data_IF_014782707356
#
_entry.id   IF_014782707356
#
_cell.length_a   1.000
_cell.length_b   1.000
_cell.length_c   1.000
_cell.angle_alpha   90.00
_cell.angle_beta   90.00
_cell.angle_gamma   90.00
#
_symmetry.space_group_name_H-M   'P 1'
#
loop_
_entity.id
_entity.type
_entity.pdbx_description
1 polymer ?
#
# COMPACT_ATOMS: atom_id res chain seq x y z
N UNK A 1 23.25 -0.23 48.41
CA UNK A 1 22.39 1.15 49.09
C UNK A 1 22.59 2.43 48.04
N UNK A 2 21.19 2.70 48.05
CA UNK A 2 20.94 3.73 46.77
C UNK A 2 21.08 5.21 47.68
N UNK A 3 23.08 5.06 48.20
CA UNK A 3 23.46 6.86 48.35
C UNK A 3 23.35 7.89 47.16
N UNK A 4 22.89 7.55 45.90
CA UNK A 4 23.66 8.15 44.97
C UNK A 4 22.54 9.22 44.00
N UNK A 5 21.41 8.38 43.91
CA UNK A 5 20.20 8.62 42.92
C UNK A 5 19.94 9.98 42.61
N UNK A 6 20.67 10.96 41.82
CA UNK A 6 20.35 12.34 41.52
C UNK A 6 18.67 12.58 42.11
N UNK A 7 18.50 13.30 42.04
CA UNK A 7 17.31 14.07 42.79
C UNK A 7 16.57 14.81 41.24
N UNK A 8 16.86 14.78 40.03
CA UNK A 8 16.52 15.56 38.83
C UNK A 8 16.35 13.82 38.28
N UNK A 9 16.30 12.98 38.27
CA UNK A 9 16.65 11.59 37.62
C UNK A 9 15.18 10.48 38.07
N UNK A 10 14.61 9.94 37.23
CA UNK A 10 13.53 9.24 37.77
C UNK A 10 14.43 8.24 37.75
N UNK A 11 14.28 7.22 38.94
CA UNK A 11 14.89 5.25 38.87
C UNK A 11 13.66 4.81 38.93
N UNK A 12 13.78 3.47 38.41
CA UNK A 12 13.41 2.29 38.48
C UNK A 12 13.70 1.42 38.76
N UNK A 13 13.05 0.65 40.50
CA UNK A 13 14.32 -0.45 40.95
C UNK A 13 13.75 -1.51 40.69
N UNK A 14 14.77 -2.18 40.41
CA UNK A 14 14.45 -3.84 39.78
C UNK A 14 13.45 -4.61 40.86
N UNK A 15 12.53 -5.07 39.79
CA UNK A 15 11.78 -6.10 41.27
C UNK A 15 12.55 -7.21 41.50
N UNK A 16 13.96 -7.75 41.00
CA UNK A 16 14.52 -9.09 40.48
C UNK A 16 16.03 -8.79 40.89
N UNK A 17 16.33 -9.98 41.60
CA UNK A 17 18.12 -10.08 41.23
C UNK A 17 18.49 -9.26 39.79
N UNK A 18 20.09 -8.50 39.73
CA UNK A 18 20.45 -7.74 38.69
C UNK A 18 20.83 -9.06 37.48
N UNK A 19 21.18 -10.16 38.65
CA UNK A 19 21.90 -11.02 37.19
C UNK A 19 20.29 -11.65 36.04
N UNK A 20 19.36 -11.81 37.06
CA UNK A 20 18.56 -12.37 36.31
C UNK A 20 17.71 -11.21 35.79
N UNK A 21 17.58 -10.49 35.96
CA UNK A 21 17.40 -8.61 35.03
C UNK A 21 18.03 -8.94 33.94
N UNK A 22 19.27 -8.81 33.94
CA UNK A 22 20.26 -8.88 32.84
C UNK A 22 19.87 -9.98 31.77
N UNK A 23 19.84 -11.61 32.40
CA UNK A 23 19.39 -12.24 31.18
C UNK A 23 18.08 -12.11 30.51
N UNK A 24 17.02 -11.18 31.38
CA UNK A 24 15.68 -11.25 30.69
C UNK A 24 16.18 -10.21 29.60
N UNK A 25 16.49 -9.32 29.61
CA UNK A 25 17.59 -7.69 28.99
C UNK A 25 17.66 -8.35 27.44
N UNK A 26 18.96 -9.74 27.99
CA UNK A 26 19.57 -10.08 26.92
C UNK A 26 18.21 -10.65 25.77
N UNK A 27 17.79 -11.75 26.60
CA UNK A 27 16.86 -11.89 25.33
C UNK A 27 15.67 -10.90 24.71
N UNK A 28 15.31 -10.26 25.48
CA UNK A 28 14.29 -9.25 24.56
C UNK A 28 15.29 -8.68 23.67
N UNK A 29 16.96 -7.99 23.99
CA UNK A 29 17.41 -7.61 23.25
C UNK A 29 17.01 -8.20 21.88
N UNK A 30 17.63 -9.74 22.32
CA UNK A 30 18.23 -10.42 20.68
C UNK A 30 16.65 -10.75 20.16
N UNK A 31 15.45 -10.38 20.71
CA UNK A 31 14.14 -10.82 20.06
C UNK A 31 14.27 -9.47 19.27
N UNK A 32 14.36 -8.58 19.56
CA UNK A 32 14.54 -7.25 19.24
C UNK A 32 13.41 -6.81 19.77
N UNK A 33 12.73 -6.70 21.16
CA UNK A 33 11.54 -6.25 21.72
C UNK A 33 12.40 -5.26 22.54
N UNK A 34 13.37 -5.08 23.33
CA UNK A 34 13.92 -4.30 24.05
C UNK A 34 14.24 -3.06 23.96
N UNK A 35 13.88 -1.79 24.24
CA UNK A 35 13.49 -1.81 25.77
C UNK A 35 12.21 -1.71 25.80
N UNK A 36 11.36 -2.41 26.50
CA UNK A 36 9.84 -2.28 26.94
C UNK A 36 9.23 -0.89 27.32
N UNK A 37 10.42 -0.31 28.07
CA UNK A 37 10.14 1.11 28.58
C UNK A 37 11.27 2.30 28.12
N UNK A 38 10.65 3.26 28.14
CA UNK A 38 11.87 4.58 27.93
C UNK A 38 11.37 5.55 29.08
N UNK A 39 12.59 6.65 28.92
CA UNK A 39 12.42 7.75 30.04
C UNK A 39 12.30 8.48 28.80
N UNK A 40 11.17 9.58 28.58
CA UNK A 40 11.34 10.56 28.23
C UNK A 40 12.06 12.00 28.13
N UNK A 41 12.46 13.24 27.74
CA UNK A 41 13.49 14.17 28.03
C UNK A 41 14.74 13.91 28.67
N UNK A 42 15.42 12.56 28.23
CA UNK A 42 16.60 12.21 28.88
C UNK A 42 16.77 12.16 29.90
N UNK A 43 15.66 11.26 30.43
CA UNK A 43 15.74 10.41 32.33
C UNK A 43 14.96 11.59 33.13
N UNK A 44 14.58 13.11 32.44
CA UNK A 44 13.87 13.96 33.25
C UNK A 44 12.18 13.65 33.03
N UNK A 45 11.78 13.62 31.97
CA UNK A 45 10.26 12.98 31.85
C UNK A 45 9.49 11.81 32.34
N UNK A 46 8.34 11.46 31.81
CA UNK A 46 8.02 10.28 32.45
C UNK A 46 8.01 9.22 31.77
N UNK A 47 7.49 8.04 32.67
CA UNK A 47 8.38 6.28 31.88
C UNK A 47 6.77 6.58 30.46
N UNK A 48 7.65 5.83 29.37
CA UNK A 48 6.67 5.37 28.16
C UNK A 48 7.00 4.20 27.91
N UNK A 49 5.79 3.48 27.75
CA UNK A 49 6.01 2.03 27.23
C UNK A 49 6.33 2.09 25.77
N UNK A 50 6.97 0.97 25.20
CA UNK A 50 7.48 1.00 23.81
C UNK A 50 6.68 0.08 23.16
N UNK A 51 5.80 0.28 22.43
CA UNK A 51 5.28 -0.55 21.24
C UNK A 51 6.02 -0.59 20.27
N UNK A 52 6.46 -2.07 20.16
CA UNK A 52 7.04 -2.70 19.02
C UNK A 52 6.29 -2.81 18.22
N UNK A 53 6.49 -2.44 16.57
CA UNK A 53 5.71 -2.83 16.02
C UNK A 53 5.80 -4.02 15.18
N UNK A 54 5.18 -5.29 15.66
CA UNK A 54 5.07 -6.63 15.06
C UNK A 54 5.13 -6.18 13.16
N UNK A 55 6.21 -6.94 12.85
CA UNK A 55 6.86 -7.11 11.22
C UNK A 55 6.03 -7.01 10.24
N UNK A 56 4.61 -7.67 10.99
CA UNK A 56 3.72 -8.09 9.90
C UNK A 56 1.84 -7.23 10.13
N UNK A 57 2.47 -6.41 10.86
CA UNK A 57 1.29 -5.24 11.13
C UNK A 57 1.57 -4.23 9.92
N UNK A 58 0.89 -4.19 9.07
CA UNK A 58 1.07 -3.05 7.60
C UNK A 58 0.10 -1.83 8.72
N UNK A 59 0.80 -0.50 8.39
CA UNK A 59 0.05 0.62 8.47
C UNK A 59 -1.56 0.40 7.79
N UNK A 60 -2.37 1.23 8.63
CA UNK A 60 -3.76 1.22 8.30
C UNK A 60 -3.44 2.38 7.00
N UNK A 61 -4.23 2.22 5.72
CA UNK A 61 -4.66 2.86 5.38
C UNK A 61 -5.45 4.55 5.43
N UNK A 62 -4.60 5.34 5.01
CA UNK A 62 -5.18 7.12 5.42
C UNK A 62 -6.12 7.17 4.47
N UNK A 63 -7.07 8.28 4.48
CA UNK A 63 -8.30 8.68 4.22
C UNK A 63 -7.98 9.83 3.26
N UNK A 64 -6.37 10.33 3.24
CA UNK A 64 -5.90 11.24 1.73
C UNK A 64 -4.85 10.58 1.51
N UNK A 65 -4.78 10.64 -0.31
CA UNK A 65 -3.90 10.30 -0.68
C UNK A 65 -3.73 11.22 -1.64
N UNK A 66 -2.46 11.33 -1.99
CA UNK A 66 -1.50 12.42 -3.12
C UNK A 66 -1.87 12.10 -4.24
N UNK A 67 -1.85 12.71 -5.13
CA UNK A 67 -1.80 12.67 -7.03
C UNK A 67 -0.66 12.05 -7.14
N UNK A 68 0.59 12.16 -6.54
CA UNK A 68 1.81 11.80 -6.81
C UNK A 68 1.76 10.11 -6.17
N UNK A 69 1.02 9.49 -5.97
CA UNK A 69 1.04 8.18 -4.93
C UNK A 69 0.16 7.52 -6.05
N UNK A 70 -1.28 8.13 -6.17
CA UNK A 70 -2.53 7.13 -7.09
C UNK A 70 -2.74 7.88 -8.33
N UNK A 71 -1.67 9.32 -8.74
CA UNK A 71 -1.52 9.76 -10.30
C UNK A 71 -3.21 10.22 -10.28
N UNK A 72 -3.50 10.92 -11.43
CA UNK A 72 -4.02 12.21 -11.88
C UNK A 72 -4.66 11.99 -12.79
N UNK A 73 -5.79 12.73 -13.72
CA UNK A 73 -6.46 12.40 -15.06
C UNK A 73 -5.45 12.38 -16.21
N UNK A 74 -4.68 13.15 -16.07
CA UNK A 74 -3.50 14.10 -17.01
C UNK A 74 -2.79 12.44 -17.48
N UNK A 75 -2.43 12.12 -16.21
CA UNK A 75 -1.28 10.35 -16.19
C UNK A 75 -2.58 9.57 -16.87
N UNK A 76 -3.79 9.69 -16.38
CA UNK A 76 -4.64 8.30 -17.06
C UNK A 76 -5.14 8.90 -17.95
N UNK A 77 -4.85 9.71 -19.00
CA UNK A 77 -5.03 10.05 -20.31
C UNK A 77 -3.49 10.14 -21.67
N UNK A 78 -2.76 10.46 -20.99
CA UNK A 78 -1.32 9.60 -21.42
C UNK A 78 -1.41 8.30 -21.76
N UNK A 79 -1.81 7.49 -20.52
CA UNK A 79 -2.15 6.26 -20.91
C UNK A 79 -2.60 5.63 -21.61
N UNK A 80 -3.78 6.25 -21.59
CA UNK A 80 -5.31 6.33 -22.43
C UNK A 80 -4.63 6.37 -24.40
N UNK A 81 -3.67 7.47 -24.35
CA UNK A 81 -3.28 7.77 -25.93
C UNK A 81 -2.13 6.81 -26.11
N UNK A 82 -1.55 6.05 -25.07
CA UNK A 82 -0.74 4.56 -25.75
C UNK A 82 -1.50 3.70 -25.92
N UNK A 83 -2.73 3.27 -25.15
CA UNK A 83 -3.20 1.99 -25.68
C UNK A 83 -3.86 2.05 -26.78
N UNK A 84 -4.17 3.38 -27.46
CA UNK A 84 -5.11 4.03 -28.43
C UNK A 84 -5.02 4.41 -29.23
N UNK A 85 -3.48 4.24 -29.41
CA UNK A 85 -2.58 5.21 -30.70
C UNK A 85 -2.21 6.20 -30.75
N UNK A 86 -2.14 7.11 -29.69
CA UNK A 86 -2.18 8.54 -30.10
C UNK A 86 -4.15 9.02 -29.76
N UNK A 87 -4.72 8.59 -29.34
CA UNK A 87 -6.35 9.17 -28.96
C UNK A 87 -6.38 9.11 -27.75
N UNK A 88 -7.15 9.77 -26.76
CA UNK A 88 -7.44 9.50 -25.31
C UNK A 88 -9.41 9.58 -25.74
N UNK A 89 -9.68 8.39 -26.23
CA UNK A 89 -11.22 8.89 -26.81
C UNK A 89 -12.16 8.56 -25.57
N UNK A 90 -12.02 8.99 -24.34
CA UNK A 90 -12.71 9.15 -23.11
C UNK A 90 -11.52 10.74 -22.19
N UNK A 91 -12.24 11.74 -21.77
CA UNK A 91 -12.15 12.75 -21.71
C UNK A 91 -11.53 13.04 -19.64
N UNK A 92 -12.07 12.41 -18.88
CA UNK A 92 -12.04 12.31 -17.40
C UNK A 92 -11.53 10.36 -17.28
N UNK A 93 -10.62 10.21 -17.76
CA UNK A 93 -10.55 8.42 -17.27
C UNK A 93 -10.29 8.38 -15.72
N UNK A 94 -9.82 7.68 -14.76
CA UNK A 94 -9.55 7.05 -13.76
C UNK A 94 -8.37 6.78 -13.92
N UNK A 95 -7.43 7.01 -13.05
CA UNK A 95 -6.03 6.70 -12.77
C UNK A 95 -5.90 5.50 -12.78
N UNK A 96 -4.81 4.34 -13.30
CA UNK A 96 -4.89 3.39 -12.81
C UNK A 96 -4.37 3.16 -11.54
N UNK A 97 -3.24 3.78 -11.37
CA UNK A 97 -2.80 3.58 -9.78
C UNK A 97 -3.75 3.73 -8.90
N UNK A 98 -4.32 4.64 -8.73
CA UNK A 98 -5.81 5.03 -7.64
C UNK A 98 -6.63 3.17 -7.15
N UNK A 99 -7.01 2.42 -8.48
CA UNK A 99 -7.53 1.72 -8.40
C UNK A 99 -6.52 0.11 -8.21
N UNK A 100 -5.74 0.29 -8.44
CA UNK A 100 -4.83 -0.80 -8.06
C UNK A 100 -4.47 -0.59 -6.44
N UNK A 101 -4.20 1.17 -5.99
CA UNK A 101 -4.46 0.98 -4.39
C UNK A 101 -5.23 1.15 -3.75
N UNK A 102 -6.64 0.70 -4.46
CA UNK A 102 -7.71 0.52 -3.90
C UNK A 102 -8.07 -1.22 -3.94
N UNK A 103 -7.28 -1.65 -5.02
CA UNK A 103 -7.55 -2.89 -5.21
C UNK A 103 -6.37 -3.89 -3.86
N UNK A 104 -5.69 -3.23 -3.92
CA UNK A 104 -4.28 -3.22 -2.70
C UNK A 104 -4.67 -3.72 -1.39
N UNK A 105 -5.90 -2.86 -1.03
CA UNK A 105 -6.41 -2.63 0.39
C UNK A 105 -7.63 -3.42 0.50
N UNK A 106 -7.96 -3.45 -0.29
CA UNK A 106 -9.55 -4.46 -0.22
C UNK A 106 -9.92 -5.31 -0.87
N UNK A 107 -9.07 -6.15 -1.35
CA UNK A 107 -8.84 -7.70 -2.37
C UNK A 107 -8.12 -8.25 -2.13
N UNK A 108 -7.77 -9.34 -1.89
CA UNK A 108 -6.99 -10.50 -1.79
C UNK A 108 -6.77 -10.72 -2.95
N UNK A 109 -5.71 -11.95 -3.49
CA UNK A 109 -5.17 -12.33 -4.96
C UNK A 109 -5.94 -13.26 -5.72
N UNK A 110 -7.49 -13.41 -5.16
CA UNK A 110 -8.28 -14.72 -5.78
C UNK A 110 -10.02 -13.94 -5.78
N UNK A 111 -10.02 -12.76 -5.51
CA UNK A 111 -11.16 -11.78 -5.08
C UNK A 111 -11.55 -11.54 -6.54
N UNK A 112 -12.99 -11.31 -6.51
CA UNK A 112 -13.58 -10.90 -7.88
C UNK A 112 -14.26 -9.29 -7.72
N UNK A 113 -13.95 -8.53 -8.66
CA UNK A 113 -13.90 -7.48 -8.50
C UNK A 113 -15.20 -6.88 -9.45
N UNK A 114 -16.27 -6.23 -9.41
CA UNK A 114 -17.31 -5.91 -10.12
C UNK A 114 -17.45 -4.54 -10.26
N UNK A 115 -17.16 -3.54 -11.25
CA UNK A 115 -17.43 -2.27 -11.96
C UNK A 115 -18.23 -2.21 -12.39
N UNK A 116 -19.68 -1.10 -11.95
CA UNK A 116 -20.44 -1.63 -12.39
C UNK A 116 -20.82 -0.37 -13.19
N UNK A 117 -19.76 0.60 -13.32
CA UNK A 117 -19.57 2.00 -14.12
C UNK A 117 -18.19 2.11 -14.66
N UNK A 118 -17.67 1.36 -15.69
CA UNK A 118 -16.42 0.82 -15.51
C UNK A 118 -15.79 1.73 -16.80
N UNK A 119 -16.72 2.64 -17.41
CA UNK A 119 -15.94 3.73 -18.26
C UNK A 119 -14.90 3.11 -19.50
N UNK A 120 -14.11 3.67 -19.22
CA UNK A 120 -12.65 2.89 -20.02
C UNK A 120 -12.22 2.01 -19.79
N UNK A 121 -12.16 0.97 -18.36
CA UNK A 121 -11.92 0.10 -18.33
C UNK A 121 -10.70 -0.32 -17.56
N UNK A 122 -10.82 0.68 -16.59
CA UNK A 122 -9.39 1.10 -15.54
C UNK A 122 -9.66 0.21 -14.86
N UNK A 123 -10.20 -0.10 -13.72
CA UNK A 123 -10.15 -1.74 -13.46
C UNK A 123 -9.87 -2.44 -13.90
N UNK A 124 -10.62 -3.18 -15.06
CA UNK A 124 -9.73 -4.81 -15.84
C UNK A 124 -8.69 -4.38 -15.59
N UNK A 125 -7.89 -3.31 -16.08
CA UNK A 125 -6.25 -2.68 -16.53
C UNK A 125 -5.33 -2.49 -14.93
N UNK A 126 -6.17 -2.67 -14.16
CA UNK A 126 -5.64 -2.54 -12.47
C UNK A 126 -5.16 -3.84 -12.60
N UNK A 127 -6.19 -5.02 -12.43
CA UNK A 127 -6.38 -6.20 -12.30
C UNK A 127 -5.70 -6.95 -12.94
N UNK A 128 -5.28 -6.77 -13.84
CA UNK A 128 -4.49 -7.58 -15.08
C UNK A 128 -2.98 -7.00 -14.28
N UNK A 129 -2.67 -6.12 -14.35
CA UNK A 129 -1.54 -5.16 -13.98
C UNK A 129 -1.20 -5.66 -12.36
N UNK A 130 -1.74 -6.16 -11.99
CA UNK A 130 -1.42 -6.73 -10.18
C UNK A 130 -1.69 -7.99 -10.23
N UNK A 131 -2.54 -8.93 -11.25
CA UNK A 131 -1.92 -10.34 -11.63
C UNK A 131 -0.74 -10.85 -12.09
N UNK A 132 -0.72 -9.79 -12.96
CA UNK A 132 0.93 -9.95 -13.78
C UNK A 132 2.31 -9.43 -12.79
N UNK A 133 1.80 -8.77 -11.77
CA UNK A 133 2.42 -7.99 -10.70
C UNK A 133 2.96 -9.28 -9.45
N UNK A 134 2.08 -10.02 -8.91
CA UNK A 134 1.83 -10.72 -8.15
C UNK A 134 1.69 -12.28 -7.93
N UNK A 135 1.50 -12.59 -9.36
CA UNK A 135 0.87 -13.57 -9.51
C UNK A 135 -0.31 -14.30 -9.22
N UNK A 136 -1.16 -13.26 -8.48
CA UNK A 136 -2.81 -13.38 -8.65
C UNK A 136 -3.34 -13.97 -9.27
N UNK A 137 -4.92 -14.03 -8.85
CA UNK A 137 -5.94 -15.19 -9.97
C UNK A 137 -7.47 -13.84 -9.78
N UNK A 138 -6.80 -12.62 -9.67
CA UNK A 138 -8.18 -11.65 -9.58
C UNK A 138 -8.54 -11.76 -10.52
N UNK A 139 -10.49 -12.09 -10.50
CA UNK A 139 -11.00 -11.83 -11.96
C UNK A 139 -11.83 -10.36 -11.55
N UNK A 140 -12.68 -9.56 -12.54
CA UNK A 140 -13.36 -8.45 -12.58
C UNK A 140 -14.68 -9.33 -13.60
N UNK A 141 -15.32 -8.31 -13.25
CA UNK A 141 -16.81 -8.29 -14.06
C UNK A 141 -17.09 -6.56 -14.09
N UNK A 142 -17.05 -6.19 -15.40
CA UNK A 142 -17.47 -5.02 -15.92
C UNK A 142 -18.52 -4.68 -16.22
N UNK A 143 -19.59 -3.77 -16.19
CA UNK A 143 -20.56 -3.19 -16.26
C UNK A 143 -21.05 -1.69 -17.41
N UNK A 144 -20.46 -1.60 -18.27
CA UNK A 144 -20.80 -0.68 -19.04
C UNK A 144 -22.08 0.13 -19.92
N UNK A 145 -23.33 0.35 -19.86
CA UNK A 145 -24.41 0.82 -20.30
C UNK A 145 -24.10 1.54 -21.72
N UNK A 146 -23.75 2.64 -21.86
CA UNK A 146 -22.73 3.58 -23.33
C UNK A 146 -22.48 2.31 -23.96
N UNK A 147 -23.02 3.85 -25.44
CA UNK A 147 -23.00 2.81 -26.54
C UNK A 147 -20.63 2.38 -26.79
N UNK A 148 -19.81 2.97 -26.32
CA UNK A 148 -18.99 3.00 -26.28
C UNK A 148 -17.77 1.49 -25.61
N UNK A 149 -18.77 1.20 -24.58
CA UNK A 149 -18.74 -0.26 -24.01
C UNK A 149 -17.79 -1.35 -24.99
N UNK A 150 -17.86 -1.34 -26.14
CA UNK A 150 -17.63 -2.33 -26.83
C UNK A 150 -16.35 -1.90 -27.22
N UNK A 151 -16.47 -0.41 -27.87
CA UNK A 151 -15.35 0.07 -28.68
C UNK A 151 -13.97 0.71 -28.06
N UNK A 152 -14.56 0.57 -26.65
CA UNK A 152 -13.90 1.51 -26.00
C UNK A 152 -13.22 0.37 -24.17
N UNK A 153 -14.16 0.16 -23.86
CA UNK A 153 -14.24 -0.53 -22.45
C UNK A 153 -13.79 -1.64 -22.36
N UNK A 154 -14.32 -2.67 -23.19
CA UNK A 154 -13.91 -3.76 -24.00
C UNK A 154 -12.56 -3.80 -24.47
N UNK A 155 -12.63 -3.03 -25.67
CA UNK A 155 -10.92 -3.05 -26.86
C UNK A 155 -9.87 -2.53 -25.55
N UNK A 156 -9.84 -1.68 -24.64
CA UNK A 156 -8.56 -1.61 -24.07
C UNK A 156 -8.27 -2.65 -23.24
N UNK A 157 -9.16 -3.71 -22.62
CA UNK A 157 -9.13 -4.86 -22.14
C UNK A 157 -8.36 -5.32 -22.71
N UNK A 158 -8.94 -5.86 -24.03
CA UNK A 158 -7.91 -6.85 -25.48
C UNK A 158 -6.79 -5.91 -25.97
N UNK A 159 -6.76 -4.79 -25.77
CA UNK A 159 -5.52 -4.25 -25.81
C UNK A 159 -4.48 -4.43 -24.69
N UNK A 160 -4.60 -3.89 -23.57
CA UNK A 160 -3.86 -4.22 -22.19
C UNK A 160 -3.53 -6.33 -22.30
N UNK A 161 -4.45 -6.64 -22.64
CA UNK A 161 -3.86 -8.75 -22.52
C UNK A 161 -3.25 -8.63 -23.58
N UNK A 162 -3.25 -8.12 -24.99
CA UNK A 162 -2.26 -8.66 -26.27
C UNK A 162 -0.86 -7.84 -25.80
N UNK A 163 -0.98 -6.79 -25.19
CA UNK A 163 0.35 -5.60 -25.49
C UNK A 163 0.05 -4.46 -26.13
N UNK A 164 0.37 -3.35 -26.19
CA UNK A 164 0.39 -2.06 -26.54
C UNK A 164 1.47 -1.61 -26.30
N UNK A 165 1.60 -0.11 -27.51
CA UNK A 165 2.25 1.07 -27.58
C UNK A 165 3.22 0.21 -28.96
N UNK A 166 4.33 1.12 -28.92
CA UNK A 166 5.44 0.96 -30.10
C UNK A 166 6.48 1.27 -29.39
N UNK A 167 8.24 0.70 -30.22
CA UNK A 167 9.22 0.88 -29.77
C UNK A 167 9.74 1.15 -28.49
N UNK A 168 10.31 1.65 -27.66
CA UNK A 168 10.35 2.03 -26.44
C UNK A 168 9.44 2.52 -25.73
N UNK A 169 8.38 2.48 -26.23
CA UNK A 169 7.00 2.48 -24.62
C UNK A 169 6.20 1.41 -25.53
N UNK A 170 6.46 0.10 -25.84
CA UNK A 170 5.44 -0.72 -25.83
C UNK A 170 5.68 -1.49 -24.68
N UNK A 171 4.31 -1.85 -24.12
CA UNK A 171 3.92 -2.72 -23.20
C UNK A 171 3.73 -4.35 -23.47
N UNK A 172 3.89 -5.36 -22.69
CA UNK A 172 3.99 -6.62 -23.02
C UNK A 172 2.66 -6.74 -22.15
N UNK A 173 1.79 -7.51 -22.57
CA UNK A 173 0.63 -8.01 -22.51
C UNK A 173 0.42 -8.87 -21.16
#
# INVERSE_FOLDING_TARGET
SIESVRQDVMAVMLAQPLEEAAVQATARYEEGTWPEYYFTSKGKGGIRFKNHIKQDVGKSATNLWFYGDVGHTDEAKKELKGIFSGVAPIETPKPRRLIERILHIAADSNAIILDSFAGSGTTAHAVLNMNKADGGHRKFILVEMMDYADSITAERVKRVIRGYGEGKNAVEG
#
